data_IF_482883864952
#
_entry.id   IF_482883864952
#
_cell.length_a   1.000
_cell.length_b   1.000
_cell.length_c   1.000
_cell.angle_alpha   90.00
_cell.angle_beta   90.00
_cell.angle_gamma   90.00
#
_symmetry.space_group_name_H-M   'P 1'
#
loop_
_entity.id
_entity.type
_entity.pdbx_description
1 polymer ?
#
# COMPACT_ATOMS: atom_id res chain seq x y z
N UNK A 1 32.85 -9.93 41.63
CA UNK A 1 32.55 -11.25 41.42
C UNK A 1 31.82 -10.87 39.74
N UNK A 2 32.21 -12.02 39.09
CA UNK A 2 31.34 -12.44 37.66
C UNK A 2 31.13 -11.17 36.31
N UNK A 3 32.20 -11.42 35.52
CA UNK A 3 32.38 -10.51 34.17
C UNK A 3 31.18 -11.26 33.52
N UNK A 4 30.94 -10.51 32.24
CA UNK A 4 30.60 -11.45 31.01
C UNK A 4 30.62 -10.12 29.90
N UNK A 5 31.55 -9.86 29.51
CA UNK A 5 32.45 -10.29 27.70
C UNK A 5 31.88 -10.41 26.87
N UNK A 6 32.10 -9.66 25.91
CA UNK A 6 31.94 -8.87 24.65
C UNK A 6 31.69 -10.40 23.84
N UNK A 7 30.98 -9.55 22.32
CA UNK A 7 31.18 -10.40 21.23
C UNK A 7 30.47 -9.45 20.32
N UNK A 8 31.07 -8.65 18.99
CA UNK A 8 32.11 -9.20 17.86
C UNK A 8 31.99 -8.69 16.62
N UNK A 9 32.28 -7.67 16.60
CA UNK A 9 32.29 -7.07 15.16
C UNK A 9 33.52 -7.82 14.52
N UNK A 10 32.96 -8.30 13.46
CA UNK A 10 34.06 -8.78 12.09
C UNK A 10 34.50 -8.03 11.00
N UNK A 11 35.64 -7.01 11.33
CA UNK A 11 36.43 -6.39 10.26
C UNK A 11 37.04 -7.53 9.88
N UNK A 12 36.82 -7.80 8.49
CA UNK A 12 37.28 -8.37 7.58
C UNK A 12 38.50 -7.79 6.56
N UNK A 13 39.34 -7.61 7.19
CA UNK A 13 40.94 -7.04 6.67
C UNK A 13 40.81 -8.03 4.99
N UNK A 14 40.93 -7.37 3.79
CA UNK A 14 41.34 -7.69 2.66
C UNK A 14 42.85 -7.04 2.70
N UNK A 15 43.81 -8.05 2.79
CA UNK A 15 45.03 -7.52 2.18
C UNK A 15 45.28 -8.79 1.25
N UNK A 16 45.45 -7.58 -0.33
CA UNK A 16 46.23 -7.23 -1.82
C UNK A 16 47.49 -7.48 -1.48
N UNK A 17 48.36 -8.54 -1.44
CA UNK A 17 49.89 -8.64 -1.65
C UNK A 17 49.62 -8.51 -3.13
N UNK A 18 50.24 -7.12 -3.72
CA UNK A 18 51.03 -7.01 -5.41
C UNK A 18 52.34 -7.20 -4.88
N UNK A 19 52.85 -8.50 -5.99
CA UNK A 19 54.12 -8.51 -6.21
C UNK A 19 54.39 -8.72 -7.52
N UNK A 20 54.61 -8.09 -8.57
CA UNK A 20 54.71 -8.15 -9.96
C UNK A 20 56.23 -8.79 -10.76
N UNK A 21 56.34 -9.04 -11.40
CA UNK A 21 57.46 -9.36 -12.41
C UNK A 21 57.53 -10.25 -13.71
N UNK A 22 56.79 -9.72 -14.80
CA UNK A 22 57.20 -10.38 -16.02
C UNK A 22 57.62 -10.96 -16.87
N UNK A 23 57.24 -12.06 -17.88
CA UNK A 23 57.61 -11.56 -19.09
C UNK A 23 57.02 -12.85 -19.67
N UNK A 24 56.04 -12.73 -21.17
CA UNK A 24 55.91 -12.99 -22.18
C UNK A 24 55.51 -14.74 -22.75
N UNK A 25 54.32 -14.89 -23.56
CA UNK A 25 54.09 -15.90 -24.08
C UNK A 25 52.77 -15.82 -25.11
N UNK A 26 52.78 -16.41 -26.07
CA UNK A 26 51.94 -16.20 -27.26
C UNK A 26 50.40 -16.94 -26.87
N UNK A 27 49.77 -16.33 -28.43
CA UNK A 27 47.95 -16.76 -28.29
C UNK A 27 47.76 -18.44 -28.16
N UNK A 28 46.47 -18.79 -27.91
CA UNK A 28 45.35 -19.39 -28.40
C UNK A 28 44.33 -19.22 -27.75
N UNK A 29 42.82 -18.90 -28.71
CA UNK A 29 41.32 -19.42 -27.96
C UNK A 29 41.60 -20.93 -27.61
N UNK A 30 40.29 -21.34 -26.84
CA UNK A 30 39.33 -21.83 -26.69
C UNK A 30 38.62 -21.72 -25.98
N UNK A 31 37.28 -21.90 -26.23
CA UNK A 31 35.77 -22.10 -25.53
C UNK A 31 35.78 -23.05 -23.72
N UNK A 32 35.48 -22.67 -22.46
CA UNK A 32 34.90 -23.42 -21.62
C UNK A 32 34.16 -22.59 -20.57
N UNK A 33 32.75 -23.24 -21.46
CA UNK A 33 31.57 -22.86 -20.65
C UNK A 33 31.72 -23.56 -19.13
N UNK A 34 31.95 -22.69 -18.04
CA UNK A 34 31.66 -23.33 -16.67
C UNK A 34 30.67 -22.32 -16.20
N UNK A 35 29.24 -23.01 -15.68
CA UNK A 35 28.56 -22.47 -15.13
C UNK A 35 28.43 -22.23 -13.82
N UNK A 36 28.14 -21.76 -12.58
CA UNK A 36 27.75 -21.18 -11.95
C UNK A 36 28.17 -20.19 -10.67
N UNK A 37 27.20 -18.81 -10.59
CA UNK A 37 26.53 -19.03 -9.30
C UNK A 37 26.23 -17.25 -9.57
N UNK A 38 24.80 -17.29 -9.68
CA UNK A 38 23.80 -15.97 -9.73
C UNK A 38 24.07 -15.89 -8.20
N UNK A 39 24.23 -14.58 -7.89
CA UNK A 39 24.14 -13.78 -6.35
C UNK A 39 23.98 -12.19 -7.11
N UNK A 40 22.89 -11.74 -7.34
CA UNK A 40 23.21 -10.83 -6.95
C UNK A 40 24.00 -9.06 -7.39
N UNK A 41 23.75 -8.82 -8.67
CA UNK A 41 23.81 -7.48 -9.60
C UNK A 41 22.81 -6.68 -9.04
N UNK A 42 23.10 -5.67 -8.16
CA UNK A 42 21.63 -4.89 -8.25
C UNK A 42 21.48 -4.62 -9.30
N UNK A 43 20.40 -5.14 -9.62
CA UNK A 43 19.62 -4.65 -10.95
C UNK A 43 18.78 -3.27 -10.36
N UNK A 44 19.20 -2.49 -10.77
CA UNK A 44 18.83 -0.85 -10.95
C UNK A 44 17.40 -0.95 -11.67
N UNK A 45 16.23 -1.44 -11.19
CA UNK A 45 14.82 -1.29 -11.74
C UNK A 45 15.01 0.34 -12.19
N UNK A 46 14.97 0.42 -13.42
CA UNK A 46 15.19 1.47 -14.17
C UNK A 46 13.93 2.25 -14.04
N UNK A 47 13.27 3.00 -13.78
CA UNK A 47 12.45 4.11 -14.03
C UNK A 47 11.07 3.89 -12.90
N UNK A 48 11.07 3.06 -12.17
CA UNK A 48 9.57 3.66 -11.02
C UNK A 48 10.16 4.73 -10.14
N UNK A 49 9.13 5.34 -10.25
CA UNK A 49 9.08 6.43 -9.35
C UNK A 49 9.06 6.16 -8.25
N UNK A 50 9.65 6.64 -6.79
CA UNK A 50 10.15 5.81 -5.81
C UNK A 50 8.64 6.29 -5.12
N UNK A 51 7.27 5.24 -4.78
CA UNK A 51 6.10 5.69 -3.92
C UNK A 51 6.54 6.80 -2.61
N UNK A 52 5.77 7.07 -2.39
CA UNK A 52 6.12 7.93 -0.75
C UNK A 52 5.31 6.59 0.17
N UNK A 53 5.61 7.06 1.77
CA UNK A 53 5.43 6.22 2.83
C UNK A 53 3.72 6.64 2.43
N UNK A 54 3.07 7.70 2.71
CA UNK A 54 1.23 8.12 2.62
C UNK A 54 0.99 7.05 0.97
N UNK A 55 1.72 7.22 0.25
CA UNK A 55 0.98 6.32 -1.27
C UNK A 55 0.60 4.94 -0.75
N UNK A 56 2.29 4.82 0.19
CA UNK A 56 2.02 2.91 0.52
C UNK A 56 0.85 2.45 1.40
N UNK A 57 0.85 3.62 2.58
CA UNK A 57 -0.15 3.60 3.59
C UNK A 57 -2.01 3.50 2.71
N UNK A 58 -2.19 4.54 2.11
CA UNK A 58 -3.26 4.27 0.93
C UNK A 58 -3.67 3.08 0.22
N UNK A 59 -2.34 2.85 -0.29
CA UNK A 59 -2.76 1.42 -1.10
C UNK A 59 -2.80 0.38 -0.26
N UNK A 60 -2.31 0.06 1.21
CA UNK A 60 -2.55 -0.83 1.96
C UNK A 60 -3.97 -0.71 2.25
N UNK A 61 -4.52 0.53 2.53
CA UNK A 61 -5.92 0.48 2.98
C UNK A 61 -6.39 -0.02 1.71
N UNK A 62 -6.31 0.03 0.28
CA UNK A 62 -7.46 -0.07 -0.63
C UNK A 62 -7.31 -1.30 -0.96
N UNK A 63 -6.25 -2.25 -0.68
CA UNK A 63 -6.23 -3.60 -0.97
C UNK A 63 -6.94 -3.84 0.22
N UNK A 64 -6.77 -3.51 2.03
CA UNK A 64 -7.80 -4.27 2.46
C UNK A 64 -9.26 -4.26 2.26
N UNK A 65 -9.90 -3.35 1.76
CA UNK A 65 -11.53 -2.75 1.45
C UNK A 65 -11.51 -3.70 0.77
N UNK A 66 -10.96 -4.15 -0.77
CA UNK A 66 -11.05 -4.24 -1.87
C UNK A 66 -9.99 -5.36 -2.25
N UNK A 67 -10.13 -6.35 -1.57
CA UNK A 67 -9.37 -7.98 -1.67
C UNK A 67 -9.03 -8.15 -2.72
N UNK A 68 -10.19 -8.26 -3.78
CA UNK A 68 -9.59 -8.80 -5.17
C UNK A 68 -8.73 -8.12 -5.95
N UNK A 69 -8.30 -6.77 -5.36
CA UNK A 69 -6.79 -6.27 -5.85
C UNK A 69 -5.58 -7.19 -5.54
N UNK A 70 -5.68 -7.71 -4.71
CA UNK A 70 -4.52 -8.44 -3.71
C UNK A 70 -3.76 -9.21 -5.07
N UNK A 71 -4.79 -9.64 -5.98
CA UNK A 71 -4.11 -10.39 -7.19
C UNK A 71 -3.12 -9.96 -8.66
N UNK A 72 -2.92 -8.21 -8.00
CA UNK A 72 -2.24 -7.62 -9.21
C UNK A 72 -2.49 -7.60 -10.19
N UNK A 73 -4.08 -7.68 -10.26
CA UNK A 73 -4.67 -6.82 -11.70
C UNK A 73 -4.89 -5.61 -11.78
N UNK A 74 -4.07 -4.74 -12.07
CA UNK A 74 -4.37 -3.35 -12.33
C UNK A 74 -5.25 -2.89 -13.40
N UNK A 75 -6.61 -2.43 -13.28
CA UNK A 75 -7.37 -2.43 -14.39
C UNK A 75 -6.68 -1.26 -15.37
N UNK A 76 -6.62 -1.21 -16.79
CA UNK A 76 -6.50 0.14 -17.26
C UNK A 76 -6.95 0.96 -17.19
N UNK A 77 -5.84 2.57 -16.83
CA UNK A 77 -6.67 3.99 -16.68
C UNK A 77 -7.05 4.00 -15.08
N UNK A 78 -6.60 3.18 -14.48
CA UNK A 78 -6.72 3.09 -12.81
C UNK A 78 -5.97 3.96 -11.75
N UNK A 79 -6.99 4.92 -10.78
CA UNK A 79 -6.13 5.91 -10.16
C UNK A 79 -7.28 5.12 -8.36
N UNK A 80 -6.31 5.66 -7.96
CA UNK A 80 -6.92 5.92 -6.54
C UNK A 80 -6.83 7.15 -6.11
N UNK A 81 -8.24 7.97 -6.07
CA UNK A 81 -8.16 9.30 -5.50
C UNK A 81 -8.56 9.62 -4.05
N UNK A 82 -7.93 10.03 -3.39
CA UNK A 82 -8.15 10.33 -1.82
C UNK A 82 -8.65 11.66 -1.28
N UNK A 83 -9.81 11.48 -0.66
CA UNK A 83 -10.71 12.58 -0.33
C UNK A 83 -10.52 12.88 0.91
N UNK A 84 -10.42 13.62 1.64
CA UNK A 84 -10.94 14.00 3.39
C UNK A 84 -12.56 13.99 3.25
N UNK A 85 -13.11 13.59 4.33
CA UNK A 85 -14.57 13.23 4.52
C UNK A 85 -15.17 13.57 5.94
N UNK A 86 -13.83 13.98 6.33
CA UNK A 86 -14.07 14.21 8.00
C UNK A 86 -15.32 15.42 7.90
N UNK A 87 -16.18 15.06 9.09
CA UNK A 87 -17.63 15.67 9.69
C UNK A 87 -18.45 16.08 8.23
N UNK A 88 -18.46 15.33 6.90
CA UNK A 88 -19.05 15.49 5.71
C UNK A 88 -20.26 14.13 5.99
N UNK A 89 -21.25 14.62 5.41
CA UNK A 89 -22.79 13.79 5.43
C UNK A 89 -22.31 12.95 5.18
N UNK A 90 -22.83 11.33 5.41
CA UNK A 90 -22.57 10.10 4.52
C UNK A 90 -23.64 9.42 3.27
N UNK A 91 -24.49 10.34 3.33
CA UNK A 91 -25.09 10.68 2.41
C UNK A 91 -25.09 12.45 1.98
N UNK A 92 -24.80 12.59 0.81
CA UNK A 92 -24.75 14.03 0.52
C UNK A 92 -26.06 14.52 0.04
N UNK A 93 -26.49 13.20 -0.71
CA UNK A 93 -27.71 13.79 -1.22
C UNK A 93 -29.18 14.17 -0.09
N UNK A 94 -28.55 14.42 1.06
CA UNK A 94 -29.54 14.38 1.99
C UNK A 94 -28.98 15.14 3.37
N UNK A 95 -27.91 16.19 3.16
CA UNK A 95 -27.25 16.53 4.04
C UNK A 95 -27.41 16.75 5.53
N UNK A 96 -28.94 17.38 5.50
CA UNK A 96 -29.30 17.70 6.76
C UNK A 96 -29.88 16.71 7.27
N UNK A 97 -29.98 15.40 7.20
CA UNK A 97 -30.66 14.46 7.63
C UNK A 97 -29.92 13.31 8.14
N UNK A 98 -28.46 13.47 7.29
CA UNK A 98 -27.83 12.39 7.04
C UNK A 98 -26.40 12.31 8.33
N UNK A 99 -26.30 10.91 9.15
CA UNK A 99 -25.17 11.61 10.27
C UNK A 99 -23.58 11.84 9.48
N UNK A 100 -22.97 12.03 10.04
CA UNK A 100 -21.79 12.90 9.58
C UNK A 100 -20.34 11.51 9.94
N UNK A 101 -19.60 11.46 9.14
CA UNK A 101 -18.29 10.68 9.25
C UNK A 101 -17.17 11.60 10.30
N UNK A 102 -16.89 10.58 11.19
CA UNK A 102 -15.75 11.10 11.86
C UNK A 102 -14.37 11.87 11.59
N UNK A 103 -13.85 12.50 12.52
CA UNK A 103 -12.82 13.81 12.02
C UNK A 103 -11.49 12.23 11.84
N UNK A 104 -10.88 12.76 10.89
CA UNK A 104 -9.65 11.83 10.32
C UNK A 104 -10.23 10.21 9.13
N UNK A 105 -11.46 10.46 8.61
CA UNK A 105 -12.05 10.20 8.10
C UNK A 105 -11.77 10.19 6.27
N UNK A 106 -10.65 9.55 5.83
CA UNK A 106 -10.73 9.44 4.26
C UNK A 106 -11.66 8.41 3.35
N UNK A 107 -12.33 8.76 2.20
CA UNK A 107 -12.74 8.08 1.35
C UNK A 107 -11.76 8.19 -0.39
N UNK A 108 -11.33 6.55 -0.75
CA UNK A 108 -10.50 5.82 -1.66
C UNK A 108 -11.64 6.23 -2.74
N UNK A 109 -11.57 6.23 -3.68
CA UNK A 109 -12.49 6.10 -5.23
C UNK A 109 -11.85 5.69 -6.23
N UNK A 110 -12.07 4.61 -6.76
CA UNK A 110 -11.13 4.48 -8.04
C UNK A 110 -11.38 5.65 -8.99
N UNK A 111 -11.27 5.69 -10.07
CA UNK A 111 -11.53 6.67 -11.14
C UNK A 111 -12.61 5.97 -12.13
N UNK A 112 -12.63 4.86 -11.95
CA UNK A 112 -13.90 4.37 -12.70
C UNK A 112 -14.30 4.07 -11.71
N UNK A 113 -16.24 4.47 -11.73
CA UNK A 113 -16.77 3.63 -10.20
C UNK A 113 -17.30 1.94 -10.45
N UNK A 114 -16.80 1.33 -11.18
CA UNK A 114 -16.81 -0.27 -11.08
C UNK A 114 -15.82 -0.31 -10.55
N UNK A 115 -14.88 0.37 -10.16
CA UNK A 115 -13.43 0.56 -9.40
C UNK A 115 -13.57 -0.07 -8.29
N UNK A 116 -14.63 0.69 -7.37
CA UNK A 116 -14.90 0.73 -6.11
C UNK A 116 -14.33 1.86 -5.67
N UNK A 117 -14.94 1.43 -3.86
CA UNK A 117 -14.43 3.02 -3.10
C UNK A 117 -14.38 2.09 -1.77
N UNK A 118 -13.31 2.94 -0.93
CA UNK A 118 -13.25 1.95 0.52
C UNK A 118 -13.45 3.59 0.81
N UNK A 119 -14.38 3.89 2.10
CA UNK A 119 -14.27 4.86 3.43
C UNK A 119 -14.30 4.38 4.39
N UNK A 120 -12.36 4.86 5.01
CA UNK A 120 -12.02 4.53 6.30
C UNK A 120 -11.84 5.77 7.38
N UNK A 121 -11.25 5.50 8.49
CA UNK A 121 -10.61 5.78 9.72
C UNK A 121 -9.57 5.25 10.33
N UNK A 122 -8.38 5.53 10.53
CA UNK A 122 -7.17 5.30 10.81
C UNK A 122 -7.50 4.99 12.38
N UNK A 123 -7.19 4.11 13.14
CA UNK A 123 -6.99 4.28 14.68
C UNK A 123 -6.27 4.25 15.48
N UNK A 124 -5.12 4.11 14.29
CA UNK A 124 -3.31 4.68 14.99
C UNK A 124 -3.09 3.44 15.67
N UNK A 125 -3.78 2.60 15.98
CA UNK A 125 -2.83 1.39 16.41
C UNK A 125 -2.69 -0.01 15.29
N UNK A 126 -2.33 0.64 13.49
CA UNK A 126 -2.11 -0.69 12.76
C UNK A 126 -3.60 -1.56 12.58
N UNK A 127 -4.69 -0.83 12.88
CA UNK A 127 -6.33 -0.96 12.40
C UNK A 127 -6.89 0.23 12.02
N UNK A 128 -7.75 -0.22 10.77
CA UNK A 128 -8.95 0.53 10.34
C UNK A 128 -10.10 0.42 10.95
N UNK A 129 -10.85 1.55 10.46
CA UNK A 129 -12.52 1.02 10.54
C UNK A 129 -12.93 1.50 9.29
N UNK A 130 -13.12 0.82 8.59
CA UNK A 130 -14.27 0.66 7.33
C UNK A 130 -15.74 0.62 7.77
N UNK A 131 -15.81 1.68 6.69
CA UNK A 131 -17.41 2.50 6.74
C UNK A 131 -18.39 1.62 5.78
N UNK A 132 -19.34 1.00 5.68
CA UNK A 132 -20.01 0.28 4.47
C UNK A 132 -20.98 1.61 4.10
N UNK A 133 -20.40 2.43 3.63
CA UNK A 133 -21.19 3.19 3.03
C UNK A 133 -21.07 3.28 1.35
N UNK A 134 -22.75 3.32 0.55
CA UNK A 134 -22.63 2.73 -0.66
C UNK A 134 -22.38 4.24 -1.34
N UNK A 135 -21.87 3.83 -2.33
CA UNK A 135 -20.97 4.64 -3.68
C UNK A 135 -22.33 5.88 -3.45
N UNK A 136 -23.71 5.53 -3.94
CA UNK A 136 -24.89 5.75 -4.34
C UNK A 136 -26.12 5.64 -3.57
N UNK A 137 -26.50 6.29 -2.62
CA UNK A 137 -28.28 6.15 -2.15
C UNK A 137 -29.26 6.08 -3.32
N UNK A 138 -29.50 5.35 -3.07
CA UNK A 138 -30.60 4.99 -4.89
C UNK A 138 -32.11 4.78 -3.84
N UNK A 139 -33.15 5.18 -4.40
CA UNK A 139 -34.29 4.42 -3.94
C UNK A 139 -35.26 6.38 -3.29
N UNK A 140 -36.35 5.79 -2.91
CA UNK A 140 -37.17 7.15 -2.51
C UNK A 140 -37.32 6.77 -1.15
N UNK A 141 -36.96 6.34 -0.12
CA UNK A 141 -36.52 6.04 0.75
C UNK A 141 -35.65 6.84 1.63
N UNK A 142 -33.92 7.11 0.79
CA UNK A 142 -33.71 8.05 1.18
C UNK A 142 -33.76 9.47 1.31
N UNK A 143 -34.86 9.65 0.40
CA UNK A 143 -35.24 11.02 0.93
C UNK A 143 -35.93 11.57 1.92
N UNK A 144 -36.58 10.22 2.67
CA UNK A 144 -37.28 10.40 4.30
C UNK A 144 -36.42 10.84 5.05
N UNK A 145 -36.19 11.78 5.98
CA UNK A 145 -35.51 12.30 6.61
C UNK A 145 -34.85 10.76 7.87
N UNK A 146 -36.12 10.60 8.87
CA UNK A 146 -36.07 9.60 9.67
C UNK A 146 -35.38 8.36 9.32
N UNK A 147 -35.54 7.97 7.78
CA UNK A 147 -34.69 6.58 7.28
C UNK A 147 -33.44 6.75 7.40
N UNK A 148 -32.90 8.31 6.63
CA UNK A 148 -31.79 8.45 5.59
C UNK A 148 -30.94 8.46 7.15
N UNK A 149 -31.21 9.22 8.37
CA UNK A 149 -30.96 9.81 9.96
C UNK A 149 -30.15 8.12 10.04
N UNK A 150 -31.22 7.53 10.15
CA UNK A 150 -31.27 6.00 10.76
C UNK A 150 -30.11 5.21 9.97
N UNK A 151 -30.35 4.79 8.77
CA UNK A 151 -29.12 4.25 7.94
C UNK A 151 -27.94 5.16 7.68
N UNK A 152 -27.68 6.23 7.35
CA UNK A 152 -26.56 6.33 7.92
C UNK A 152 -26.09 6.24 9.41
N UNK A 153 -26.57 6.75 9.97
CA UNK A 153 -25.97 6.32 11.64
C UNK A 153 -25.67 5.00 11.90
N UNK A 154 -25.92 4.11 11.30
CA UNK A 154 -25.76 2.56 11.52
C UNK A 154 -24.53 2.23 10.77
N UNK A 155 -24.37 2.90 9.73
CA UNK A 155 -22.81 3.05 8.79
C UNK A 155 -21.81 3.74 9.87
N UNK A 156 -21.96 4.59 10.61
CA UNK A 156 -21.60 5.18 11.59
C UNK A 156 -20.83 4.24 12.81
N UNK A 157 -22.03 3.63 13.32
CA UNK A 157 -21.76 2.77 14.73
C UNK A 157 -21.60 1.61 14.67
N UNK A 158 -21.45 1.14 13.40
CA UNK A 158 -20.76 -0.41 12.88
C UNK A 158 -19.81 -0.37 11.88
N UNK A 159 -18.53 0.43 12.02
CA UNK A 159 -17.89 0.62 11.28
C UNK A 159 -17.03 -1.27 11.41
N UNK A 160 -16.34 -1.79 10.28
CA UNK A 160 -16.04 -3.01 10.19
C UNK A 160 -14.41 -2.64 10.17
N UNK A 161 -13.84 -2.95 11.82
CA UNK A 161 -12.42 -2.65 12.33
C UNK A 161 -11.56 -4.06 12.09
N UNK A 162 -10.55 -3.89 11.58
CA UNK A 162 -9.74 -4.92 10.33
C UNK A 162 -8.03 -4.03 10.61
N UNK A 163 -7.28 -5.13 10.83
CA UNK A 163 -5.93 -4.90 10.30
C UNK A 163 -5.46 -4.21 9.08
N UNK A 164 -4.78 -3.42 8.59
CA UNK A 164 -4.39 -2.92 7.83
C UNK A 164 -3.33 -4.26 6.41
N UNK A 165 -3.70 -4.38 5.26
CA UNK A 165 -3.13 -5.11 4.89
C UNK A 165 -1.77 -4.95 4.56
N UNK A 166 -0.98 -6.36 5.18
CA UNK A 166 0.51 -6.30 5.02
C UNK A 166 1.25 -7.23 4.42
N UNK A 167 0.74 -7.83 3.50
CA UNK A 167 1.41 -8.71 2.82
C UNK A 167 2.36 -8.49 1.63
N UNK A 168 2.22 -8.53 0.64
CA UNK A 168 3.44 -8.69 -0.68
C UNK A 168 3.47 -7.04 -1.10
N UNK A 169 5.19 -6.69 -0.78
CA UNK A 169 5.76 -5.53 -0.78
C UNK A 169 5.66 -4.88 -1.72
N UNK A 170 5.81 -5.91 -2.65
CA UNK A 170 5.37 -5.62 -4.54
C UNK A 170 4.00 -4.82 -4.92
N UNK A 171 3.08 -5.89 -4.08
CA UNK A 171 1.68 -5.42 -4.89
C UNK A 171 1.40 -3.87 -4.33
N UNK A 172 2.14 -3.77 -2.56
CA UNK A 172 1.40 -2.69 -2.42
C UNK A 172 2.27 -1.33 -2.69
N UNK A 173 3.48 -1.48 -3.55
CA UNK A 173 4.15 -0.82 -3.76
C UNK A 173 3.67 -0.17 -5.53
N UNK A 174 3.59 -1.46 -6.04
CA UNK A 174 2.55 -1.10 -7.50
C UNK A 174 1.11 -0.59 -7.34
N UNK A 175 0.01 -0.66 -6.28
CA UNK A 175 -0.79 0.08 -5.95
C UNK A 175 -0.53 1.35 -5.36
N UNK A 176 0.41 1.92 -4.78
CA UNK A 176 0.80 2.89 -4.01
C UNK A 176 1.41 4.12 -5.66
N UNK A 177 1.95 3.61 -6.98
CA UNK A 177 1.84 4.51 -7.98
C UNK A 177 0.50 4.94 -8.60
N UNK A 178 -0.77 4.24 -8.20
CA UNK A 178 -1.87 4.91 -8.84
C UNK A 178 -2.28 5.73 -7.59
N UNK A 179 -2.02 6.09 -6.72
CA UNK A 179 -2.42 7.07 -5.93
C UNK A 179 -2.10 8.71 -6.08
N UNK A 180 -3.41 8.95 -6.48
CA UNK A 180 -3.12 10.68 -6.55
C UNK A 180 -3.64 11.55 -5.32
#
# INVERSE_FOLDING_TARGET
MFKYVAAGVLASTLIVTTSGQDEKGEKTSDNGNLLQAVTQGNVAEAGAESTTSYQKEIAKVWLTGLPDYQNKNVPNGFEINVRDVSGQPVNPANPDSSAKYPQGTKALNGSANAAGHVVYKDNGDGTISIFDAPMHFSGPDWEKADYNKTETQKIIDNPQVTTVYNGDAATVSLYAQYVK
#
